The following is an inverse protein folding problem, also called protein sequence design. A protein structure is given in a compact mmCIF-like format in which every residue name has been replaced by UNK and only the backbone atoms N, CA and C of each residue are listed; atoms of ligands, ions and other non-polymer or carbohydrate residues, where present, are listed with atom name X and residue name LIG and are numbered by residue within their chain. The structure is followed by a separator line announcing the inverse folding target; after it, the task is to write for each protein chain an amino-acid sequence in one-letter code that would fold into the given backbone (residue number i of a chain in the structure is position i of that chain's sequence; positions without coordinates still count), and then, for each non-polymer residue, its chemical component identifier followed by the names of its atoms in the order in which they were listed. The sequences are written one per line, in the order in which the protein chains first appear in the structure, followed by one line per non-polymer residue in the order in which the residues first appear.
data_IF_001810374876
#
_entry.id   IF_001810374876
#
_cell.length_a   1.000
_cell.length_b   1.000
_cell.length_c   1.000
_cell.angle_alpha   90.00
_cell.angle_beta   90.00
_cell.angle_gamma   90.00
#
_symmetry.space_group_name_H-M   'P 1'
#
loop_
_entity.id
_entity.type
_entity.pdbx_description
1 polymer ?
#
# COMPACT_ATOMS: atom_id res chain seq x y z
N UNK A 1 31.01 -68.81 28.32
CA UNK A 1 29.61 -68.35 28.25
C UNK A 1 29.50 -66.88 28.39
N UNK A 2 30.54 -66.09 27.27
CA UNK A 2 30.53 -64.81 27.16
C UNK A 2 30.52 -63.95 25.81
N UNK A 3 30.34 -64.91 24.49
CA UNK A 3 30.12 -64.51 23.21
C UNK A 3 28.85 -64.10 22.50
N UNK A 4 27.52 -64.33 23.40
CA UNK A 4 26.10 -64.40 22.82
C UNK A 4 25.79 -62.89 23.05
N UNK A 5 26.42 -62.26 24.11
CA UNK A 5 26.05 -60.80 24.41
C UNK A 5 26.53 -59.77 24.00
N UNK A 6 27.33 -60.42 22.66
CA UNK A 6 27.97 -59.16 22.29
C UNK A 6 27.21 -59.17 20.69
N UNK A 7 26.57 -60.20 20.39
CA UNK A 7 26.29 -60.07 18.86
C UNK A 7 24.47 -59.06 19.16
N UNK A 8 23.82 -59.07 20.04
CA UNK A 8 22.81 -58.81 20.31
C UNK A 8 22.70 -57.15 20.50
N UNK A 9 24.01 -56.71 21.14
CA UNK A 9 24.08 -54.91 21.51
C UNK A 9 24.50 -54.01 19.85
N UNK A 10 25.14 -54.92 18.85
CA UNK A 10 25.39 -54.01 17.56
C UNK A 10 24.44 -54.46 16.87
N UNK A 11 23.09 -54.97 16.91
CA UNK A 11 22.29 -54.75 15.87
C UNK A 11 21.18 -53.79 16.54
N UNK A 12 21.36 -53.41 18.03
CA UNK A 12 20.33 -52.45 18.47
C UNK A 12 20.93 -50.90 18.41
N UNK A 13 22.05 -50.91 18.01
CA UNK A 13 23.12 -49.51 17.90
C UNK A 13 22.67 -49.15 16.51
N UNK A 14 22.86 -50.07 15.90
CA UNK A 14 21.85 -49.82 13.97
C UNK A 14 20.79 -49.48 14.14
N UNK A 15 19.88 -50.18 14.58
CA UNK A 15 18.65 -49.27 14.74
C UNK A 15 18.35 -48.17 15.10
N UNK A 16 19.20 -47.66 16.67
CA UNK A 16 19.19 -46.38 16.99
C UNK A 16 19.54 -45.36 16.49
N UNK A 17 20.68 -45.96 15.38
CA UNK A 17 21.41 -44.91 14.46
C UNK A 17 20.52 -44.44 13.63
N UNK A 18 19.60 -45.41 12.77
CA UNK A 18 18.75 -45.29 11.94
C UNK A 18 17.37 -44.13 11.94
N UNK A 19 16.95 -44.77 13.47
CA UNK A 19 15.68 -44.40 13.73
C UNK A 19 16.22 -42.35 14.20
N UNK A 20 17.33 -42.13 14.33
CA UNK A 20 17.68 -41.01 14.95
C UNK A 20 17.97 -40.25 13.99
N UNK A 21 18.49 -40.97 12.39
CA UNK A 21 18.81 -40.30 11.21
C UNK A 21 17.68 -39.50 10.60
N UNK A 22 16.48 -40.92 10.68
CA UNK A 22 14.82 -40.60 10.15
C UNK A 22 14.38 -39.62 11.21
N UNK A 23 14.36 -38.98 12.48
CA UNK A 23 13.84 -38.01 13.35
C UNK A 23 14.42 -37.01 12.24
N UNK A 24 15.92 -36.91 12.65
CA UNK A 24 16.63 -35.73 12.24
C UNK A 24 16.08 -35.44 10.70
N UNK A 25 16.22 -36.24 9.78
CA UNK A 25 15.69 -35.85 8.40
C UNK A 25 13.93 -35.08 8.54
N UNK A 26 12.99 -35.83 9.46
CA UNK A 26 11.65 -35.64 9.37
C UNK A 26 11.79 -34.02 10.03
N UNK A 27 12.58 -33.52 10.81
CA UNK A 27 12.85 -32.80 11.08
C UNK A 27 13.32 -31.49 10.37
N UNK A 28 14.06 -31.90 9.16
CA UNK A 28 14.50 -30.89 8.58
C UNK A 28 13.56 -30.52 7.63
N UNK A 29 12.75 -31.53 7.04
CA UNK A 29 11.94 -31.46 5.86
C UNK A 29 10.35 -30.57 6.32
N UNK A 30 10.25 -30.95 7.95
CA UNK A 30 9.39 -30.15 8.53
C UNK A 30 9.27 -29.02 9.26
N UNK A 31 10.66 -28.78 8.82
CA UNK A 31 11.00 -26.76 9.09
C UNK A 31 10.78 -26.61 7.42
N UNK A 32 11.50 -26.88 6.81
CA UNK A 32 11.92 -26.73 5.57
C UNK A 32 10.40 -26.52 4.78
N UNK A 33 9.43 -27.15 5.24
CA UNK A 33 8.34 -26.47 4.38
C UNK A 33 7.83 -25.58 5.29
N UNK A 34 8.33 -24.49 6.45
CA UNK A 34 7.79 -23.16 6.43
C UNK A 34 8.68 -22.55 5.96
N UNK A 35 9.07 -22.49 4.65
CA UNK A 35 10.41 -21.92 4.08
C UNK A 35 9.86 -21.67 2.37
N UNK A 36 8.52 -21.80 1.83
CA UNK A 36 8.15 -21.46 0.99
C UNK A 36 7.57 -20.33 1.46
N UNK A 37 8.40 -19.09 0.40
CA UNK A 37 8.13 -18.06 0.42
C UNK A 37 6.70 -17.75 0.04
N UNK A 38 5.41 -17.64 1.06
CA UNK A 38 3.85 -16.98 0.42
C UNK A 38 4.13 -16.69 -0.88
N UNK A 39 3.50 -17.02 -1.80
CA UNK A 39 3.67 -16.17 -3.16
C UNK A 39 2.84 -15.21 -3.18
N UNK A 40 3.30 -13.99 -3.70
CA UNK A 40 2.88 -13.18 -2.97
C UNK A 40 1.79 -12.68 -4.71
N UNK A 41 0.49 -12.27 -4.41
CA UNK A 41 -0.76 -12.26 -5.37
C UNK A 41 -0.14 -10.92 -6.20
N UNK A 42 0.05 -10.91 -7.79
CA UNK A 42 0.32 -9.48 -8.34
C UNK A 42 -1.04 -8.56 -8.21
N UNK A 43 -1.12 -7.34 -7.66
CA UNK A 43 -2.64 -6.75 -7.27
C UNK A 43 -2.62 -5.89 -8.70
N UNK A 44 -3.61 -5.15 -8.95
CA UNK A 44 -4.41 -4.36 -9.85
C UNK A 44 -4.66 -3.47 -9.40
N UNK A 45 -4.44 -2.15 -9.94
CA UNK A 45 -5.19 -0.79 -10.17
C UNK A 45 -6.02 0.13 -11.11
N UNK A 46 -6.98 -0.02 -11.38
CA UNK A 46 -7.45 0.89 -12.83
C UNK A 46 -7.92 2.47 -12.15
N UNK A 47 -7.58 3.00 -13.42
CA UNK A 47 -7.77 4.47 -13.36
C UNK A 47 -8.39 5.18 -14.48
N UNK A 48 -9.01 5.75 -14.70
CA UNK A 48 -9.45 6.43 -16.06
C UNK A 48 -9.08 8.09 -15.91
N UNK A 49 -7.96 8.68 -16.34
CA UNK A 49 -7.29 9.87 -16.27
C UNK A 49 -8.34 10.97 -17.51
N UNK A 50 -8.07 12.36 -16.89
CA UNK A 50 -8.76 13.10 -17.37
C UNK A 50 -7.69 14.34 -18.01
N UNK A 51 -8.20 15.02 -19.19
CA UNK A 51 -6.88 15.79 -19.50
C UNK A 51 -6.83 16.93 -18.82
N UNK A 52 -5.27 17.26 -18.31
CA UNK A 52 -4.99 17.98 -17.51
C UNK A 52 -3.88 17.32 -16.09
N UNK A 53 -4.03 17.63 -14.99
CA UNK A 53 -3.45 17.22 -13.74
C UNK A 53 -4.91 16.23 -12.99
N UNK A 54 -4.09 15.04 -12.67
CA UNK A 54 -4.74 14.25 -11.97
C UNK A 54 -4.05 13.84 -10.59
N UNK A 55 -4.71 13.67 -9.85
CA UNK A 55 -3.79 12.80 -8.82
C UNK A 55 -4.25 11.42 -8.00
N UNK A 56 -3.22 10.62 -7.79
CA UNK A 56 -2.69 9.55 -8.30
C UNK A 56 -1.88 8.98 -7.05
N UNK A 57 -2.53 7.73 -6.33
CA UNK A 57 -1.53 7.08 -5.29
C UNK A 57 -1.46 5.57 -6.00
N UNK A 58 -0.52 5.00 -6.25
CA UNK A 58 -0.18 3.70 -6.78
C UNK A 58 0.20 2.94 -5.37
N UNK A 59 -0.60 1.77 -4.99
CA UNK A 59 -0.20 0.87 -3.87
C UNK A 59 0.96 -0.47 -3.98
N UNK A 60 1.69 -0.09 -5.18
CA UNK A 60 2.63 -1.11 -5.93
C UNK A 60 4.22 -0.45 -5.63
N UNK A 61 5.01 -1.40 -4.96
CA UNK A 61 6.36 -1.02 -5.72
C UNK A 61 7.06 -0.90 -6.77
N UNK A 62 7.72 -0.64 -7.05
CA UNK A 62 8.59 -0.74 -8.40
C UNK A 62 8.25 0.79 -9.43
N UNK A 63 7.34 1.65 -9.33
CA UNK A 63 7.26 2.47 -9.94
C UNK A 63 7.86 3.90 -9.64
N UNK A 64 9.31 4.57 -10.47
CA UNK A 64 9.48 5.71 -10.86
C UNK A 64 8.52 6.54 -11.94
N UNK A 65 9.07 7.99 -11.54
CA UNK A 65 8.34 9.15 -12.87
C UNK A 65 8.85 8.74 -14.35
N UNK A 66 10.06 8.50 -14.70
CA UNK A 66 10.65 7.50 -15.69
C UNK A 66 10.05 6.25 -15.83
N UNK A 67 9.90 5.71 -15.25
CA UNK A 67 8.55 4.20 -15.21
C UNK A 67 7.15 4.28 -15.99
N UNK A 68 6.80 5.59 -15.36
CA UNK A 68 5.38 5.45 -15.43
C UNK A 68 5.32 6.75 -16.90
N UNK A 69 6.18 7.22 -17.22
CA UNK A 69 6.40 7.72 -18.29
C UNK A 69 6.52 6.73 -19.50
N UNK A 70 7.58 6.25 -19.24
CA UNK A 70 7.83 5.00 -20.11
C UNK A 70 6.84 4.25 -20.79
N UNK A 71 5.88 3.77 -19.50
CA UNK A 71 4.74 2.51 -19.59
C UNK A 71 3.43 3.38 -20.13
N UNK A 72 3.56 5.01 -19.81
CA UNK A 72 1.85 5.23 -19.89
C UNK A 72 2.13 6.68 -20.51
N UNK A 73 1.32 7.00 -21.20
CA UNK A 73 1.19 8.23 -22.23
C UNK A 73 1.23 9.45 -21.02
N UNK A 74 1.84 9.78 -20.15
CA UNK A 74 1.45 10.67 -19.27
C UNK A 74 2.48 11.91 -19.87
N UNK A 75 2.24 13.54 -19.78
CA UNK A 75 3.14 14.72 -19.78
C UNK A 75 4.29 14.87 -19.32
N UNK A 76 4.00 14.63 -17.60
CA UNK A 76 4.64 14.71 -16.24
C UNK A 76 4.12 14.14 -15.46
N UNK A 77 5.09 13.87 -14.92
CA UNK A 77 4.70 13.32 -13.19
C UNK A 77 5.22 14.60 -12.11
N UNK A 78 4.78 15.14 -11.16
CA UNK A 78 5.05 15.25 -10.07
C UNK A 78 4.78 15.37 -8.99
N UNK A 79 5.38 15.09 -7.92
CA UNK A 79 5.17 14.58 -6.23
C UNK A 79 5.48 15.91 -5.67
N UNK A 80 4.99 15.78 -4.35
CA UNK A 80 5.01 16.75 -3.14
C UNK A 80 5.80 16.19 -2.23
N UNK A 81 7.56 16.55 -1.99
CA UNK A 81 8.38 15.97 -1.21
C UNK A 81 8.52 15.95 0.26
N UNK A 82 7.96 16.94 0.79
CA UNK A 82 7.80 17.55 1.75
C UNK A 82 8.10 19.57 1.37
N UNK A 83 8.72 20.23 0.83
CA UNK A 83 9.08 20.91 0.61
C UNK A 83 8.83 21.73 -0.41
N UNK A 84 8.92 21.57 -1.98
CA UNK A 84 8.70 22.31 -2.92
C UNK A 84 7.83 20.69 -3.53
N UNK A 85 7.53 20.95 -4.90
CA UNK A 85 6.71 20.00 -6.14
C UNK A 85 8.06 19.99 -7.04
N UNK A 86 8.32 17.92 -7.17
CA UNK A 86 9.55 17.72 -7.64
C UNK A 86 8.31 17.52 -9.13
N UNK A 87 9.45 17.35 -10.11
CA UNK A 87 8.68 17.56 -11.46
C UNK A 87 9.33 16.46 -12.17
N UNK A 88 8.95 15.32 -13.12
CA UNK A 88 9.21 14.82 -14.30
C UNK A 88 8.53 15.16 -15.42
N UNK A 89 9.37 15.73 -16.83
CA UNK A 89 9.17 15.80 -18.13
C UNK A 89 9.09 14.15 -18.47
N UNK A 90 7.75 13.99 -19.18
CA UNK A 90 7.78 12.62 -19.89
C UNK A 90 8.17 12.91 -21.38
N UNK A 91 8.42 14.19 -21.80
CA UNK A 91 8.16 14.88 -23.07
C UNK A 91 10.56 14.58 -23.61
N UNK A 92 11.17 15.91 -22.49
CA UNK A 92 12.01 15.96 -22.22
C UNK A 92 13.23 15.62 -20.80
N UNK A 93 12.70 13.88 -20.98
CA UNK A 93 13.56 13.27 -19.78
C UNK A 93 14.14 14.02 -18.87
N UNK A 94 13.35 14.57 -18.08
CA UNK A 94 13.80 15.58 -16.91
C UNK A 94 14.75 15.05 -16.00
N UNK A 95 15.65 15.97 -15.42
CA UNK A 95 17.06 15.89 -14.98
C UNK A 95 16.96 14.96 -13.48
N UNK A 96 15.82 15.24 -12.79
CA UNK A 96 15.07 14.44 -11.73
C UNK A 96 14.47 13.18 -11.91
N UNK A 97 14.91 12.32 -12.14
CA UNK A 97 13.73 11.22 -11.90
C UNK A 97 13.44 10.82 -10.62
N UNK A 98 12.54 10.32 -9.76
CA UNK A 98 12.16 10.05 -8.67
C UNK A 98 11.34 9.10 -8.37
N UNK A 99 11.39 8.43 -7.39
CA UNK A 99 10.56 6.94 -7.05
C UNK A 99 9.08 7.42 -6.35
N UNK A 100 8.28 6.64 -7.22
CA UNK A 100 7.07 7.05 -6.50
C UNK A 100 6.55 5.89 -4.88
N UNK A 101 6.15 6.24 -4.28
CA UNK A 101 6.31 5.73 -2.67
C UNK A 101 4.88 5.47 -2.96
N UNK A 102 4.70 3.78 -2.49
CA UNK A 102 3.32 3.29 -2.30
C UNK A 102 2.31 4.28 -1.58
N UNK A 103 1.10 4.28 -2.04
CA UNK A 103 -0.11 5.12 -1.25
C UNK A 103 0.69 6.69 -1.20
N UNK A 104 1.28 6.97 -1.16
CA UNK A 104 1.40 8.73 -1.57
C UNK A 104 1.28 9.18 -2.90
N UNK A 105 0.39 10.17 -2.61
CA UNK A 105 0.05 10.74 -3.83
C UNK A 105 0.87 11.58 -4.30
N UNK A 106 0.40 11.29 -6.51
CA UNK A 106 1.37 12.63 -6.51
C UNK A 106 0.31 12.71 -8.00
N UNK A 107 0.98 13.51 -8.70
CA UNK A 107 -0.03 14.28 -9.82
C UNK A 107 0.86 13.74 -11.50
N UNK A 108 -0.12 13.14 -11.70
CA UNK A 108 0.25 12.52 -13.48
C UNK A 108 -0.51 13.89 -14.36
N UNK A 109 0.06 14.80 -15.12
CA UNK A 109 -0.23 15.48 -16.50
C UNK A 109 -0.77 14.84 -17.90
N UNK A 110 -1.92 14.10 -18.36
CA UNK A 110 -2.49 13.74 -19.02
C UNK A 110 -3.23 14.84 -20.50
N UNK A 111 -2.53 14.33 -21.80
CA UNK A 111 -3.01 15.20 -22.79
C UNK A 111 -4.79 15.22 -22.89
N UNK A 112 -5.00 14.04 -22.92
CA UNK A 112 -6.25 14.11 -23.64
C UNK A 112 -6.98 12.99 -22.35
N UNK A 113 -8.71 13.32 -22.44
CA UNK A 113 -9.23 11.84 -21.79
C UNK A 113 -7.98 9.98 -21.99
N UNK A 114 -8.26 9.77 -21.07
CA UNK A 114 -7.29 8.44 -20.89
C UNK A 114 -8.78 6.92 -21.01
N UNK A 115 -8.35 6.16 -22.04
CA UNK A 115 -8.84 4.80 -21.61
C UNK A 115 -8.66 4.10 -20.07
N UNK A 116 -9.01 3.48 -19.68
CA UNK A 116 -8.96 2.97 -18.44
C UNK A 116 -7.51 2.70 -17.96
N UNK A 117 -6.56 2.82 -17.35
CA UNK A 117 -5.11 2.48 -17.24
C UNK A 117 -5.07 1.62 -16.03
N UNK A 118 -4.65 0.45 -16.34
CA UNK A 118 -4.00 -0.58 -15.07
C UNK A 118 -2.87 -0.25 -14.66
N UNK A 119 -2.69 -0.20 -13.50
CA UNK A 119 -1.08 -0.20 -12.74
C UNK A 119 -1.15 -2.13 -12.13
N UNK A 120 -0.66 -2.45 -12.32
CA UNK A 120 -0.10 -4.28 -11.62
C UNK A 120 1.75 -3.60 -10.91
N UNK A 121 1.46 -4.37 -9.58
CA UNK A 121 2.61 -4.60 -9.05
C UNK A 121 2.39 -5.45 -7.60
N UNK A 122 3.43 -5.44 -7.14
CA UNK A 122 3.76 -6.36 -5.72
C UNK A 122 2.90 -5.02 -4.71
N UNK A 123 2.09 -5.47 -4.36
CA UNK A 123 1.05 -4.30 -2.90
C UNK A 123 1.91 -4.66 -1.75
N UNK A 124 2.01 -3.37 -1.48
CA UNK A 124 2.73 -3.17 -0.16
C UNK A 124 1.86 -3.38 1.21
N UNK A 125 2.59 -3.58 2.14
CA UNK A 125 2.16 -3.63 3.53
C UNK A 125 2.42 -1.94 3.75
N UNK A 126 1.50 -1.32 4.32
CA UNK A 126 1.70 0.15 4.84
C UNK A 126 1.18 0.49 5.83
N UNK A 127 2.40 1.13 7.10
CA UNK A 127 2.08 2.06 7.97
C UNK A 127 1.72 3.50 7.83
N UNK A 128 0.34 3.90 8.12
CA UNK A 128 0.04 5.30 8.09
C UNK A 128 0.46 6.24 9.16
N UNK A 129 0.90 7.13 9.22
CA UNK A 129 1.21 8.00 10.16
C UNK A 129 0.44 9.28 9.40
N UNK A 130 -0.28 9.73 9.95
CA UNK A 130 -0.87 11.06 10.06
C UNK A 130 0.13 12.11 10.68
N UNK A 131 0.91 13.18 10.24
CA UNK A 131 1.85 14.43 10.98
C UNK A 131 0.32 15.79 10.67
N UNK A 132 0.69 16.38 11.73
CA UNK A 132 -0.26 17.92 11.18
C UNK A 132 0.27 18.37 9.98
N UNK A 133 -1.04 19.07 9.70
CA UNK A 133 -1.05 19.80 8.64
C UNK A 133 -1.48 18.70 7.17
N UNK A 134 -1.18 18.92 6.08
CA UNK A 134 -1.51 18.00 4.56
C UNK A 134 -1.37 16.59 4.73
N UNK A 135 -1.97 15.46 4.73
CA UNK A 135 -1.07 14.17 4.74
C UNK A 135 -2.13 13.29 2.93
N UNK A 136 -1.67 12.58 2.31
CA UNK A 136 -2.28 12.18 1.28
C UNK A 136 -3.23 10.72 2.05
N UNK A 137 -4.38 10.81 1.23
CA UNK A 137 -5.21 9.35 1.76
C UNK A 137 -5.80 8.86 0.35
N UNK A 138 -5.80 7.53 0.10
CA UNK A 138 -6.11 6.37 -0.85
C UNK A 138 -7.40 5.70 -0.12
N UNK A 139 -8.57 5.96 -1.05
CA UNK A 139 -9.47 5.16 -0.71
C UNK A 139 -9.68 3.81 -1.19
N UNK A 140 -8.96 2.82 -0.67
CA UNK A 140 -9.20 1.40 -0.93
C UNK A 140 -10.79 0.77 -1.73
N UNK A 141 -11.05 0.26 -2.42
CA UNK A 141 -11.87 -0.27 -3.37
C UNK A 141 -12.78 -0.86 -2.49
N UNK A 142 -12.41 -1.71 -1.34
CA UNK A 142 -13.25 -2.39 -0.45
C UNK A 142 -13.52 -1.51 0.82
N UNK A 143 -13.38 0.05 1.19
CA UNK A 143 -13.87 0.44 1.87
C UNK A 143 -15.28 0.97 1.61
N UNK A 144 -15.97 1.32 2.11
CA UNK A 144 -17.82 1.55 2.43
C UNK A 144 -17.91 2.57 3.21
N UNK A 145 -17.63 3.22 4.09
CA UNK A 145 -17.67 3.68 5.41
C UNK A 145 -18.09 4.88 5.15
N UNK A 146 -17.34 5.84 4.30
CA UNK A 146 -17.31 7.01 3.99
C UNK A 146 -18.07 6.92 2.60
N UNK A 147 -18.81 7.83 3.08
CA UNK A 147 -20.18 8.41 1.87
C UNK A 147 -19.62 9.74 1.28
N UNK A 148 -19.33 10.94 2.75
CA UNK A 148 -19.09 12.12 1.96
C UNK A 148 -18.00 12.58 2.80
N UNK A 149 -17.45 13.90 2.77
CA UNK A 149 -16.36 14.24 3.24
C UNK A 149 -16.58 14.81 4.75
N UNK A 150 -17.92 14.85 5.37
CA UNK A 150 -17.99 15.53 6.65
C UNK A 150 -18.31 13.45 7.31
N UNK A 151 -18.16 12.51 6.91
CA UNK A 151 -18.48 11.22 7.36
C UNK A 151 -16.31 10.79 7.61
N UNK A 152 -16.06 11.51 7.08
CA UNK A 152 -14.08 11.47 7.37
C UNK A 152 -13.96 12.21 8.57
N UNK A 153 -14.37 13.53 8.46
CA UNK A 153 -14.39 14.19 9.40
C UNK A 153 -15.09 13.70 11.23
N UNK A 154 -16.14 13.55 10.98
CA UNK A 154 -16.96 12.85 12.47
C UNK A 154 -16.50 11.74 12.82
N UNK A 155 -15.60 11.12 12.15
CA UNK A 155 -15.18 9.59 12.32
C UNK A 155 -13.89 9.35 12.99
N UNK A 156 -13.59 10.66 12.35
CA UNK A 156 -11.59 10.33 12.56
C UNK A 156 -11.06 10.62 14.11
N UNK A 157 -11.87 11.42 14.98
CA UNK A 157 -11.52 11.24 16.75
C UNK A 157 -11.75 10.23 17.32
N UNK A 158 -12.68 9.10 16.54
CA UNK A 158 -12.55 7.33 16.71
C UNK A 158 -11.07 6.67 16.31
N UNK A 159 -10.64 7.28 15.31
CA UNK A 159 -9.53 6.30 14.94
C UNK A 159 -8.28 7.28 15.67
N UNK A 160 -8.45 8.40 16.50
CA UNK A 160 -7.12 9.00 17.17
C UNK A 160 -6.17 9.71 16.68
N UNK A 161 -6.80 10.70 15.37
CA UNK A 161 -6.66 11.94 14.74
C UNK A 161 -7.89 12.73 14.46
N UNK A 162 -7.57 14.07 14.56
CA UNK A 162 -8.33 14.94 14.11
C UNK A 162 -8.27 15.10 12.85
N UNK A 163 -9.35 15.08 11.85
CA UNK A 163 -9.40 16.49 10.05
C UNK A 163 -9.78 17.23 10.46
N UNK A 164 -9.31 18.62 10.07
CA UNK A 164 -10.17 19.57 10.36
C UNK A 164 -10.45 19.93 8.75
N UNK A 165 -9.84 19.63 7.93
CA UNK A 165 -10.26 19.33 5.89
C UNK A 165 -10.15 18.31 5.37
N UNK A 166 -10.85 18.00 4.23
CA UNK A 166 -10.60 17.17 3.19
C UNK A 166 -10.70 17.88 1.98
N UNK A 167 -9.36 17.62 0.87
CA UNK A 167 -9.34 18.28 -0.17
C UNK A 167 -9.75 16.98 -1.21
N UNK A 168 -10.06 17.12 -2.43
CA UNK A 168 -9.94 16.59 -3.91
C UNK A 168 -9.43 17.70 -4.85
N UNK A 169 -9.10 16.81 -6.12
CA UNK A 169 -8.19 17.55 -6.98
C UNK A 169 -9.82 17.25 -8.01
N UNK A 170 -10.16 18.15 -8.69
CA UNK A 170 -10.98 17.95 -9.34
C UNK A 170 -10.72 19.20 -10.33
N UNK A 171 -10.95 18.49 -11.53
CA UNK A 171 -11.32 19.68 -13.04
C UNK A 171 -10.29 20.88 -13.05
N UNK A 172 -8.91 20.56 -12.59
CA UNK A 172 -7.74 21.08 -12.42
C UNK A 172 -7.85 22.39 -11.20
N UNK A 173 -8.97 22.38 -9.94
CA UNK A 173 -9.04 23.16 -9.14
C UNK A 173 -8.96 22.19 -7.67
N UNK A 174 -8.42 22.91 -6.57
CA UNK A 174 -8.88 21.98 -5.60
C UNK A 174 -10.36 22.32 -4.83
N UNK A 175 -11.31 21.38 -4.78
CA UNK A 175 -12.67 21.50 -3.93
C UNK A 175 -12.06 20.79 -2.56
N UNK A 176 -12.29 21.79 -1.43
CA UNK A 176 -12.11 21.48 0.26
C UNK A 176 -13.63 21.49 0.81
N UNK A 177 -13.64 20.37 1.60
CA UNK A 177 -14.26 20.73 2.63
C UNK A 177 -13.76 20.70 3.63
N UNK A 178 -14.40 21.99 4.54
CA UNK A 178 -13.83 21.97 5.57
C UNK A 178 -14.92 21.49 7.00
N UNK A 179 -14.14 20.74 7.86
CA UNK A 179 -14.83 20.35 8.99
C UNK A 179 -16.17 21.17 9.85
N UNK A 180 -17.39 20.76 9.96
CA UNK A 180 -17.90 21.40 10.59
C UNK A 180 -18.94 22.45 9.90
N UNK A 181 -18.71 22.84 8.31
CA UNK A 181 -19.41 23.59 7.62
C UNK A 181 -19.96 22.49 6.27
N UNK A 182 -21.51 23.25 6.45
CA UNK A 182 -22.02 22.50 5.35
C UNK A 182 -21.98 22.18 4.08
N UNK A 183 -20.51 23.39 3.48
CA UNK A 183 -20.11 23.66 2.17
C UNK A 183 -19.34 22.71 1.69
N UNK A 184 -19.06 22.25 0.30
CA UNK A 184 -18.35 21.17 0.00
C UNK A 184 -18.35 20.53 0.49
N UNK A 185 -19.36 19.39 0.90
CA UNK A 185 -19.45 18.44 1.37
C UNK A 185 -19.60 17.29 0.17
N UNK A 186 -18.34 16.71 -0.68
CA UNK A 186 -18.75 15.54 -1.71
C UNK A 186 -18.38 14.48 -1.59
N UNK A 187 -18.86 13.60 -2.17
CA UNK A 187 -18.94 12.08 -1.81
C UNK A 187 -16.98 11.46 -2.00
N UNK A 188 -17.08 10.60 -1.27
CA UNK A 188 -16.01 9.75 -1.35
C UNK A 188 -15.71 8.75 -1.93
N UNK A 189 -15.23 8.79 -3.23
CA UNK A 189 -15.43 7.87 -4.04
C UNK A 189 -14.17 6.41 -3.91
N UNK A 190 -14.60 5.49 -4.30
CA UNK A 190 -13.72 4.04 -4.11
C UNK A 190 -12.80 4.49 -5.53
N UNK A 191 -11.20 3.99 -4.95
CA UNK A 191 -10.27 3.91 -5.95
C UNK A 191 -9.35 5.35 -5.92
N UNK A 192 -10.13 6.60 -5.31
CA UNK A 192 -9.74 7.77 -5.31
C UNK A 192 -8.50 8.59 -4.66
N UNK A 193 -8.11 9.67 -4.24
CA UNK A 193 -7.25 10.20 -4.00
C UNK A 193 -7.63 11.52 -3.01
N UNK A 194 -7.58 11.47 -2.03
CA UNK A 194 -8.21 12.86 -1.00
C UNK A 194 -6.86 13.42 -0.52
N UNK A 195 -6.66 14.40 -0.32
CA UNK A 195 -5.93 15.09 0.82
C UNK A 195 -6.50 15.83 2.45
N UNK A 196 -5.92 14.59 3.61
CA UNK A 196 -6.55 15.35 4.68
C UNK A 196 -5.87 16.38 5.75
N UNK A 197 -6.43 17.16 6.21
CA UNK A 197 -5.64 18.40 6.82
C UNK A 197 -5.89 17.69 8.01
N UNK A 198 -4.96 17.33 8.99
CA UNK A 198 -4.96 17.55 10.71
C UNK A 198 -4.53 18.06 11.27
N UNK A 199 -4.95 18.44 12.59
CA UNK A 199 -4.57 18.86 13.99
C UNK A 199 -3.55 18.33 14.97
N UNK A 200 -3.64 16.89 14.93
CA UNK A 200 -2.80 16.32 15.52
C UNK A 200 -2.86 14.55 15.26
N UNK A 201 -1.36 14.97 15.43
CA UNK A 201 -0.63 13.56 15.02
C UNK A 201 -1.24 12.27 14.99
N UNK A 202 -1.14 11.55 14.35
CA UNK A 202 -2.19 10.18 14.57
C UNK A 202 -1.26 8.80 13.91
N UNK A 203 -1.22 7.63 14.56
CA UNK A 203 -0.77 7.01 13.56
C UNK A 203 -1.48 5.28 13.99
N UNK A 204 -1.88 4.23 12.94
CA UNK A 204 -2.55 3.64 12.93
C UNK A 204 -1.52 2.20 12.27
N UNK A 205 -1.05 0.81 12.97
CA UNK A 205 -0.64 0.03 12.58
C UNK A 205 -1.75 -0.82 11.80
N UNK A 206 -1.56 -1.03 10.62
CA UNK A 206 -2.60 -2.72 10.39
C UNK A 206 -1.21 -3.98 10.69
N UNK A 207 -1.55 -4.13 11.56
CA UNK A 207 -0.90 -5.48 12.43
C UNK A 207 -1.84 -6.76 11.94
N UNK A 208 -1.62 -7.67 11.31
CA UNK A 208 -2.96 -9.20 11.14
C UNK A 208 -3.28 -9.42 12.45
N UNK A 209 -4.83 -9.52 12.82
CA UNK A 209 -5.11 -10.43 13.75
C UNK A 209 -5.74 -9.59 15.16
N UNK A 210 -6.05 -8.95 14.72
CA UNK A 210 -7.32 -8.11 16.01
C UNK A 210 -7.91 -6.78 15.37
N UNK A 211 -9.19 -6.87 14.72
CA UNK A 211 -9.66 -6.43 14.03
C UNK A 211 -9.76 -4.97 14.66
N UNK A 212 -9.44 -4.09 14.20
CA UNK A 212 -9.45 -2.46 14.70
C UNK A 212 -10.23 -1.85 12.93
N UNK A 213 -11.44 -1.87 13.51
CA UNK A 213 -13.05 -1.39 12.57
C UNK A 213 -12.70 -0.49 11.78
N UNK A 214 -11.35 0.15 11.14
CA UNK A 214 -11.17 1.26 10.49
C UNK A 214 -9.50 1.42 10.29
N UNK A 215 -9.05 0.73 9.45
CA UNK A 215 -7.78 1.59 8.56
C UNK A 215 -7.34 0.40 7.41
N UNK A 216 -7.24 0.83 6.24
CA UNK A 216 -6.48 0.57 5.08
C UNK A 216 -6.33 -1.27 5.62
N UNK A 217 -6.91 -2.12 4.85
CA UNK A 217 -7.00 -3.79 4.66
C UNK A 217 -6.62 -3.46 3.10
N UNK A 218 -5.37 -4.13 2.64
CA UNK A 218 -4.42 -4.41 1.92
C UNK A 218 -5.28 -5.65 0.85
N UNK A 219 -5.71 -5.94 -0.21
CA UNK A 219 -5.83 -7.08 -1.17
C UNK A 219 -5.64 -8.11 -0.18
N UNK A 220 -5.89 -9.49 -0.63
CA UNK A 220 -5.96 -10.68 0.23
C UNK A 220 -4.74 -11.12 -1.34
#
# INVERSE_FOLDING_TARGET
MNYLLKRHGFKFFELVLVAASLIIAITVIRNSTNFFPKAYSKSTLTHTFKSGWNLVSIPFREYSAEGLCANYNFEEVARWNGETWERYSCIDLGPANFTITPYKAFFVKQLSDSYPVTFMGKQERFSFKMTPGWNSFYVAAKFQNYKLASDLCSKSPQQGFEITQVARWVFNEWNIHTCGVPFNDFPIMKGENYFLKTSVPGSTDSTEGTNPSMMLVTPE
#
